data_IF_968144125435
#
_entry.id   IF_968144125435
#
_cell.length_a   1.000
_cell.length_b   1.000
_cell.length_c   1.000
_cell.angle_alpha   90.00
_cell.angle_beta   90.00
_cell.angle_gamma   90.00
#
_symmetry.space_group_name_H-M   'P 1'
#
loop_
_entity.id
_entity.type
_entity.pdbx_description
1 polymer ?
#
# COMPACT_ATOMS: atom_id res chain seq x y z
N UNK A 1 14.16 4.14 4.12
CA UNK A 1 13.46 3.89 4.67
C UNK A 1 12.15 3.11 3.75
N UNK A 2 12.03 2.17 3.99
CA UNK A 2 9.98 1.74 3.42
C UNK A 2 8.82 1.94 4.25
N UNK A 3 7.83 3.28 3.71
CA UNK A 3 7.22 3.21 4.82
C UNK A 3 5.66 2.79 4.43
N UNK A 4 5.19 2.25 5.51
CA UNK A 4 3.97 1.34 5.70
C UNK A 4 2.73 2.39 5.69
N UNK A 5 1.53 1.66 4.70
CA UNK A 5 0.22 2.61 4.51
C UNK A 5 -1.09 1.85 5.05
N UNK A 6 -1.20 1.91 6.41
CA UNK A 6 -2.11 1.37 7.05
C UNK A 6 -3.25 2.13 7.78
N UNK A 7 -4.56 1.39 7.55
CA UNK A 7 -6.03 2.08 7.85
C UNK A 7 -5.93 1.46 9.00
N UNK A 8 -6.05 -0.11 9.23
CA UNK A 8 -6.49 -0.94 10.65
C UNK A 8 -5.69 -1.93 10.36
N UNK A 9 -5.83 -2.64 11.52
CA UNK A 9 -5.12 -4.00 11.82
C UNK A 9 -5.97 -5.23 12.41
N UNK A 10 -5.99 -6.53 11.98
CA UNK A 10 -6.77 -7.14 12.62
C UNK A 10 -6.40 -7.49 14.42
N UNK A 11 -5.08 -6.94 15.07
CA UNK A 11 -4.01 -6.97 16.41
C UNK A 11 -4.81 -5.80 17.13
N UNK A 12 -5.09 -4.61 16.05
CA UNK A 12 -4.83 -3.11 16.68
C UNK A 12 -6.41 -2.50 16.21
N UNK A 13 -7.31 -3.03 15.90
CA UNK A 13 -7.86 -2.78 14.73
C UNK A 13 -8.25 -1.50 14.38
N UNK A 14 -9.10 0.11 14.34
CA UNK A 14 -8.96 1.07 13.58
C UNK A 14 -7.03 1.93 13.83
N UNK A 15 -6.88 1.66 13.26
CA UNK A 15 -5.12 2.70 13.87
C UNK A 15 -5.52 4.39 13.35
N UNK A 16 -6.06 4.70 12.25
CA UNK A 16 -6.11 6.07 12.48
C UNK A 16 -7.55 6.47 11.85
N UNK A 17 -8.92 6.80 12.95
CA UNK A 17 -9.88 7.52 12.67
C UNK A 17 -9.52 8.88 11.64
N UNK A 18 -10.29 8.54 10.39
CA UNK A 18 -10.07 9.78 9.59
C UNK A 18 -8.75 9.53 8.56
N UNK A 19 -8.59 8.20 8.23
CA UNK A 19 -7.76 7.91 7.41
C UNK A 19 -7.66 8.40 5.87
N UNK A 20 -7.11 9.50 5.49
CA UNK A 20 -6.61 10.06 4.27
C UNK A 20 -5.11 9.67 3.50
N UNK A 21 -5.39 8.53 2.36
CA UNK A 21 -4.55 8.02 1.56
C UNK A 21 -3.27 9.43 1.11
N UNK A 22 -3.71 10.71 1.14
CA UNK A 22 -3.29 11.79 0.19
C UNK A 22 -2.72 12.37 1.70
N UNK A 23 -3.14 12.54 2.78
CA UNK A 23 -2.18 12.96 3.50
C UNK A 23 -0.75 11.96 4.08
N UNK A 24 -1.08 10.50 3.87
CA UNK A 24 0.50 9.53 4.19
C UNK A 24 1.04 9.55 3.52
N UNK A 25 0.48 9.86 2.30
CA UNK A 25 1.51 9.73 1.18
C UNK A 25 2.31 11.14 0.84
N UNK A 26 1.80 11.88 0.95
CA UNK A 26 2.37 13.76 1.04
C UNK A 26 3.58 13.55 1.88
N UNK A 27 2.73 13.43 2.97
CA UNK A 27 3.79 13.23 4.11
C UNK A 27 4.97 12.04 4.43
N UNK A 28 4.98 11.05 3.51
CA UNK A 28 5.80 10.26 3.57
C UNK A 28 7.33 10.43 2.36
N UNK A 29 6.45 11.12 0.97
CA UNK A 29 7.07 11.43 0.10
C UNK A 29 8.06 13.18 0.63
N UNK A 30 7.28 13.85 1.21
CA UNK A 30 8.24 14.99 2.25
C UNK A 30 9.36 14.35 3.18
N UNK A 31 8.79 13.09 3.58
CA UNK A 31 9.53 12.74 4.95
C UNK A 31 11.16 11.56 3.99
N UNK A 32 11.07 11.58 2.66
CA UNK A 32 12.42 11.27 2.28
C UNK A 32 12.33 9.65 2.29
N UNK A 33 11.19 8.93 2.01
CA UNK A 33 10.50 8.07 2.01
C UNK A 33 11.33 7.16 0.80
N UNK A 34 11.83 6.16 0.84
CA UNK A 34 12.94 5.55 -0.69
C UNK A 34 11.49 4.74 -1.35
N UNK A 35 10.54 4.08 -0.45
CA UNK A 35 9.00 3.48 -1.16
C UNK A 35 8.55 3.19 -0.11
N UNK A 36 7.40 3.02 -0.74
CA UNK A 36 6.17 3.04 0.07
C UNK A 36 5.30 1.73 0.21
N UNK A 37 5.36 0.77 0.89
CA UNK A 37 4.33 -0.39 1.12
C UNK A 37 3.18 -0.31 1.57
N UNK A 38 1.92 -1.09 0.52
CA UNK A 38 0.17 -0.02 0.68
C UNK A 38 -0.07 -1.59 0.76
N UNK A 39 -0.93 -1.65 1.91
CA UNK A 39 -1.82 -2.95 2.08
C UNK A 39 -2.80 -2.65 0.99
N UNK A 40 -3.40 -4.52 0.69
CA UNK A 40 -4.22 -4.40 -0.67
C UNK A 40 -5.39 -5.14 -0.34
N UNK A 41 -5.71 -5.93 0.78
CA UNK A 41 -6.23 -7.04 1.67
C UNK A 41 -7.44 -6.12 2.11
N UNK A 42 -8.59 -6.37 1.18
CA UNK A 42 -9.80 -6.06 1.76
C UNK A 42 -10.61 -6.23 3.18
N UNK A 43 -10.14 -7.54 3.27
CA UNK A 43 -10.94 -8.64 4.30
C UNK A 43 -10.15 -8.04 5.40
N UNK A 44 -9.04 -7.87 5.86
CA UNK A 44 -7.89 -7.60 7.10
C UNK A 44 -7.85 -6.39 7.33
N UNK A 45 -7.72 -5.41 6.31
CA UNK A 45 -7.16 -3.97 6.72
C UNK A 45 -7.92 -3.14 5.93
N UNK A 46 -9.21 -3.76 5.14
CA UNK A 46 -9.65 -2.81 4.24
C UNK A 46 -8.75 -2.10 3.23
N UNK A 47 -8.03 -2.53 2.66
CA UNK A 47 -7.35 -2.23 1.82
C UNK A 47 -7.86 -2.20 0.72
N UNK A 48 -7.50 -1.98 -0.83
CA UNK A 48 -7.57 -1.80 -2.20
C UNK A 48 -6.73 -1.69 -3.06
N UNK A 49 -6.89 -2.45 -4.17
CA UNK A 49 -5.59 -1.99 -5.10
C UNK A 49 -5.79 -0.49 -5.74
N UNK A 50 -7.21 -0.01 -5.27
CA UNK A 50 -7.80 1.23 -5.73
C UNK A 50 -6.48 2.28 -5.20
N UNK A 51 -6.37 2.20 -3.85
CA UNK A 51 -5.19 2.95 -2.83
C UNK A 51 -3.81 2.82 -3.61
N UNK A 52 -3.34 1.95 -4.49
CA UNK A 52 -2.23 1.91 -5.41
C UNK A 52 -2.11 2.33 -6.30
N UNK A 53 -3.22 2.25 -7.08
CA UNK A 53 -3.64 3.59 -8.07
C UNK A 53 -3.56 5.28 -7.99
N UNK A 54 -4.19 5.70 -6.70
CA UNK A 54 -4.22 6.49 -6.34
C UNK A 54 -2.53 7.30 -5.52
N UNK A 55 -2.48 6.31 -5.36
CA UNK A 55 -0.65 6.70 -4.67
C UNK A 55 0.01 6.99 -5.92
N UNK A 56 0.45 6.03 -6.81
CA UNK A 56 1.30 6.51 -8.16
C UNK A 56 0.17 7.24 -8.60
N UNK A 57 -0.37 8.22 -8.26
CA UNK A 57 -0.96 9.36 -9.19
C UNK A 57 -0.30 10.82 -7.77
N UNK A 58 0.27 9.99 -6.80
CA UNK A 58 0.10 11.35 -5.89
C UNK A 58 1.71 11.30 -5.51
N UNK A 59 2.68 10.24 -5.64
CA UNK A 59 4.46 10.67 -5.74
C UNK A 59 4.93 9.49 -6.86
N UNK A 60 5.83 9.63 -7.33
CA UNK A 60 6.81 9.07 -7.89
C UNK A 60 7.63 7.97 -7.40
N UNK A 61 7.34 7.55 -6.39
CA UNK A 61 7.57 6.90 -5.11
C UNK A 61 7.81 5.32 -5.34
N UNK A 62 8.81 4.43 -5.67
CA UNK A 62 8.54 2.83 -5.73
C UNK A 62 7.19 2.58 -4.28
N UNK A 63 6.12 1.68 -5.50
CA UNK A 63 5.66 0.95 -4.19
C UNK A 63 5.55 -0.45 -4.32
N UNK A 64 5.22 -0.88 -3.03
CA UNK A 64 5.43 -2.17 -2.55
C UNK A 64 4.15 -2.51 -2.66
N UNK A 65 3.39 -3.55 -3.48
CA UNK A 65 2.40 -4.42 -2.86
C UNK A 65 2.39 -5.44 -1.45
N UNK A 66 1.84 -4.74 -0.73
CA UNK A 66 1.62 -5.89 0.87
C UNK A 66 0.36 -6.60 0.61
N UNK A 67 0.92 -7.83 0.52
CA UNK A 67 -0.23 -8.73 0.21
C UNK A 67 0.30 -10.25 1.01
N UNK A 68 -0.92 -11.00 1.03
CA UNK A 68 -0.98 -12.68 1.21
C UNK A 68 -0.69 -13.34 0.06
N UNK A 69 0.36 -13.65 -0.60
CA UNK A 69 0.79 -14.43 -1.34
C UNK A 69 0.07 -15.76 -1.88
N UNK A 70 -1.08 -16.11 -2.22
CA UNK A 70 -1.57 -17.67 -2.03
C UNK A 70 -1.21 -18.07 -3.70
N UNK A 71 -0.85 -17.63 -4.47
CA UNK A 71 -1.03 -17.79 -6.26
C UNK A 71 0.16 -17.13 -6.86
N UNK A 72 0.67 -17.61 -7.86
CA UNK A 72 1.83 -17.48 -8.79
C UNK A 72 1.23 -16.37 -9.85
N UNK A 73 -0.37 -16.13 -9.65
CA UNK A 73 -0.75 -15.66 -10.70
C UNK A 73 -1.18 -14.21 -9.88
N UNK A 74 -0.78 -13.43 -8.74
CA UNK A 74 -0.78 -12.76 -7.79
C UNK A 74 0.52 -11.63 -8.40
N UNK A 75 1.66 -12.85 -8.86
CA UNK A 75 2.90 -12.15 -9.20
C UNK A 75 2.86 -11.48 -10.46
N UNK A 76 1.94 -12.04 -11.44
CA UNK A 76 1.62 -11.61 -12.56
C UNK A 76 0.40 -10.09 -12.61
N UNK A 77 -0.11 -10.48 -11.76
CA UNK A 77 -1.24 -9.09 -11.26
C UNK A 77 -0.55 -8.34 -11.06
N UNK A 78 0.49 -8.07 -10.02
CA UNK A 78 1.34 -7.05 -9.79
C UNK A 78 2.07 -6.13 -10.46
N UNK A 79 2.60 -7.26 -11.43
CA UNK A 79 3.63 -7.07 -12.75
C UNK A 79 2.58 -6.16 -13.92
N UNK A 80 1.88 -6.44 -14.09
CA UNK A 80 0.78 -5.77 -14.99
C UNK A 80 0.32 -4.37 -14.30
N UNK A 81 0.06 -4.44 -12.91
CA UNK A 81 -0.53 -2.62 -12.70
C UNK A 81 0.83 -2.34 -11.85
N UNK A 82 2.18 -2.43 -12.48
CA UNK A 82 3.36 -1.85 -12.27
C UNK A 82 4.03 -1.79 -10.80
N UNK A 83 3.46 -2.81 -10.04
CA UNK A 83 3.77 -2.66 -8.63
C UNK A 83 4.81 -3.88 -8.37
N UNK A 84 5.70 -3.42 -7.47
CA UNK A 84 7.09 -4.67 -7.05
C UNK A 84 6.40 -5.27 -5.68
N UNK A 85 6.63 -6.77 -6.08
CA UNK A 85 6.00 -8.05 -4.81
C UNK A 85 6.98 -8.18 -4.40
N UNK A 86 6.82 -8.10 -2.61
CA UNK A 86 7.89 -9.07 -1.49
C UNK A 86 7.34 -10.52 -1.75
N UNK A 87 7.97 -11.58 -1.58
CA UNK A 87 7.30 -12.78 -1.07
C UNK A 87 7.55 -12.96 0.32
#
# INVERSE_FOLDING_TARGET
MIAEVKSESPSKGVIRKGFSLYDVVSAYDRGGAACLSILTDFSSFQGSIHYILQAKKLCSLPILRKNFMLDCYQVYEARATGQMVFC
#
